data_IF_620402292935
#
_entry.id   IF_620402292935
#
_cell.length_a   1.000
_cell.length_b   1.000
_cell.length_c   1.000
_cell.angle_alpha   90.00
_cell.angle_beta   90.00
_cell.angle_gamma   90.00
#
_symmetry.space_group_name_H-M   'P 1'
#
loop_
_entity.id
_entity.type
_entity.pdbx_description
1 polymer ?
#
# COMPACT_ATOMS: atom_id res chain seq x y z
N UNK A 1 18.38 29.06 0.17
CA UNK A 1 16.92 29.42 0.10
C UNK A 1 16.12 28.66 -1.18
N UNK A 2 16.45 29.11 -2.43
CA UNK A 2 16.29 28.83 -3.74
C UNK A 2 16.47 28.00 -4.08
N UNK A 3 17.17 27.00 -3.65
CA UNK A 3 17.73 25.24 -4.11
C UNK A 3 16.72 24.36 -3.07
N UNK A 4 16.27 24.66 -2.24
CA UNK A 4 15.98 23.76 -1.66
C UNK A 4 14.71 24.11 -2.22
N UNK A 5 13.91 25.08 -2.01
CA UNK A 5 12.20 24.65 -2.31
C UNK A 5 12.37 24.41 -3.97
N UNK A 6 13.30 24.39 -4.71
CA UNK A 6 13.02 23.47 -6.34
C UNK A 6 13.06 22.38 -6.06
N UNK A 7 14.50 21.93 -4.98
CA UNK A 7 14.19 20.37 -4.65
C UNK A 7 12.78 19.66 -3.81
N UNK A 8 12.37 20.30 -3.02
CA UNK A 8 11.17 20.30 -2.83
C UNK A 8 10.15 19.80 -3.82
N UNK A 9 9.65 21.13 -4.65
CA UNK A 9 8.91 21.01 -5.54
C UNK A 9 8.87 19.47 -6.66
N UNK A 10 10.17 19.55 -6.65
CA UNK A 10 10.73 18.41 -7.92
C UNK A 10 10.26 17.11 -6.68
N UNK A 11 10.67 16.86 -5.83
CA UNK A 11 10.13 15.89 -4.87
C UNK A 11 9.47 15.46 -4.88
N UNK A 12 8.05 16.71 -4.43
CA UNK A 12 6.94 16.40 -4.68
C UNK A 12 6.06 16.20 -6.10
N UNK A 13 6.48 16.62 -7.55
CA UNK A 13 6.20 16.61 -8.54
C UNK A 13 6.81 15.33 -9.06
N UNK A 14 7.74 14.11 -8.58
CA UNK A 14 8.65 13.18 -8.94
C UNK A 14 7.46 11.67 -8.03
N UNK A 15 7.11 12.65 -6.92
CA UNK A 15 5.97 11.43 -5.89
C UNK A 15 5.13 11.28 -6.52
N UNK A 16 4.52 12.64 -6.97
CA UNK A 16 2.79 12.65 -7.56
C UNK A 16 2.90 11.71 -8.70
N UNK A 17 3.72 11.47 -9.58
CA UNK A 17 3.96 11.28 -10.87
C UNK A 17 4.54 9.53 -10.76
N UNK A 18 5.03 9.20 -9.98
CA UNK A 18 4.92 7.64 -9.03
C UNK A 18 3.84 7.26 -8.80
N UNK A 19 3.06 8.25 -8.03
CA UNK A 19 1.77 7.68 -7.50
C UNK A 19 0.92 7.32 -8.62
N UNK A 20 0.82 8.36 -9.33
CA UNK A 20 -0.10 8.15 -10.60
C UNK A 20 0.06 6.99 -11.52
N UNK A 21 1.39 6.46 -11.98
CA UNK A 21 2.11 5.90 -12.60
C UNK A 21 1.94 4.59 -11.56
N UNK A 22 1.77 4.15 -10.35
CA UNK A 22 1.93 2.96 -9.73
C UNK A 22 0.20 3.03 -9.73
N UNK A 23 -0.51 3.78 -9.37
CA UNK A 23 -2.18 3.26 -9.67
C UNK A 23 -2.72 2.85 -10.92
N UNK A 24 -1.70 3.74 -11.71
CA UNK A 24 -2.24 3.35 -13.60
C UNK A 24 -1.98 1.72 -14.04
N UNK A 25 -0.66 0.82 -13.06
CA UNK A 25 -0.04 -0.12 -13.58
C UNK A 25 -0.96 -0.62 -12.66
N UNK A 26 -1.04 -0.53 -11.27
CA UNK A 26 -2.27 -1.59 -10.30
C UNK A 26 -3.83 -1.71 -10.89
N UNK A 27 -4.38 -0.65 -11.44
CA UNK A 27 -5.07 -0.65 -11.98
C UNK A 27 -5.08 -1.89 -13.49
N UNK A 28 -4.28 -1.94 -14.64
CA UNK A 28 -4.03 -2.69 -15.44
C UNK A 28 -3.62 -4.05 -14.76
N UNK A 29 -2.93 -4.48 -13.71
CA UNK A 29 -2.18 -5.69 -13.10
C UNK A 29 -3.77 -6.39 -12.63
N UNK A 30 -5.04 -5.43 -11.98
CA UNK A 30 -6.57 -6.06 -11.39
C UNK A 30 -7.02 -6.67 -12.54
N UNK A 31 -6.82 -5.69 -13.87
CA UNK A 31 -7.66 -6.43 -15.22
C UNK A 31 -6.89 -7.63 -15.51
N UNK A 32 -6.09 -8.40 -14.94
CA UNK A 32 -5.52 -9.45 -15.62
C UNK A 32 -5.53 -10.24 -14.63
N UNK A 33 -5.91 -10.22 -13.58
CA UNK A 33 -6.26 -11.28 -12.31
C UNK A 33 -7.36 -11.61 -12.21
N UNK A 34 -7.60 -13.28 -12.49
CA UNK A 34 -8.80 -14.30 -11.99
C UNK A 34 -9.02 -13.89 -10.15
N UNK A 35 -10.17 -14.37 -10.35
CA UNK A 35 -10.76 -13.90 -8.61
C UNK A 35 -9.69 -14.96 -8.16
N UNK A 36 -9.96 -14.62 -7.11
CA UNK A 36 -8.97 -14.88 -6.17
C UNK A 36 -8.15 -14.35 -5.29
N UNK A 37 -7.70 -14.92 -4.03
CA UNK A 37 -6.90 -13.94 -2.78
C UNK A 37 -5.86 -12.53 -3.72
N UNK A 38 -5.22 -13.01 -4.31
CA UNK A 38 -4.32 -11.76 -5.04
C UNK A 38 -5.15 -10.66 -5.91
N UNK A 39 -6.42 -10.91 -6.58
CA UNK A 39 -6.87 -10.04 -7.27
C UNK A 39 -7.87 -9.32 -5.80
N UNK A 40 -8.07 -9.85 -4.90
CA UNK A 40 -8.35 -9.61 -3.42
C UNK A 40 -7.61 -8.43 -2.76
N UNK A 41 -6.23 -8.76 -2.76
CA UNK A 41 -5.40 -8.09 -2.08
C UNK A 41 -5.04 -6.51 -2.89
N UNK A 42 -4.89 -6.79 -4.38
CA UNK A 42 -5.27 -5.53 -5.11
C UNK A 42 -6.18 -4.93 -4.91
N UNK A 43 -7.72 -4.95 -5.05
CA UNK A 43 -8.66 -4.69 -4.66
C UNK A 43 -8.04 -3.89 -3.15
N UNK A 44 -7.73 -4.16 -2.41
CA UNK A 44 -7.46 -3.51 -0.41
C UNK A 44 -6.24 -2.77 -0.73
N UNK A 45 -5.58 -2.71 -1.73
CA UNK A 45 -4.26 -2.12 -2.27
C UNK A 45 -4.70 -0.62 -2.54
N UNK A 46 -5.65 -0.85 -3.87
CA UNK A 46 -6.21 0.23 -4.49
C UNK A 46 -6.80 1.25 -3.63
N UNK A 47 -7.91 0.71 -2.60
CA UNK A 47 -8.86 1.37 -1.78
C UNK A 47 -7.90 2.25 -0.80
N UNK A 48 -6.42 1.69 -0.43
CA UNK A 48 -5.44 2.56 0.20
C UNK A 48 -4.99 3.47 -0.68
N UNK A 49 -4.88 2.95 -1.83
CA UNK A 49 -4.48 4.15 -2.42
C UNK A 49 -4.92 5.38 -3.61
N UNK A 50 -6.73 5.12 -3.40
CA UNK A 50 -7.51 5.83 -3.64
C UNK A 50 -7.89 7.26 -2.21
N UNK A 51 -7.87 6.54 -1.26
CA UNK A 51 -7.79 7.06 0.02
C UNK A 51 -7.16 8.08 0.71
N UNK A 52 -5.72 7.56 0.25
CA UNK A 52 -4.53 8.57 0.13
C UNK A 52 -4.69 9.19 -0.28
N UNK A 53 -4.92 9.51 -1.57
CA UNK A 53 -5.03 10.70 -3.40
C UNK A 53 -6.30 11.26 -2.54
N UNK A 54 -7.58 10.81 -2.20
CA UNK A 54 -8.47 11.53 -1.09
C UNK A 54 -8.23 12.51 0.06
N UNK A 55 -7.30 12.10 0.74
CA UNK A 55 -6.40 12.68 1.74
C UNK A 55 -5.37 13.68 1.25
N UNK A 56 -4.51 13.30 0.50
CA UNK A 56 -4.17 14.13 -0.46
C UNK A 56 -4.44 15.41 -0.64
N UNK A 57 -5.92 15.42 -1.38
CA UNK A 57 -6.97 15.95 -2.22
C UNK A 57 -7.03 17.18 -1.11
N UNK A 58 -7.78 16.64 0.37
CA UNK A 58 -8.24 17.20 1.25
C UNK A 58 -7.31 18.32 2.34
N UNK A 59 -5.92 17.70 2.43
CA UNK A 59 -4.32 18.71 2.65
C UNK A 59 -4.39 19.82 1.87
N UNK A 60 -4.41 19.82 -0.05
CA UNK A 60 -4.35 20.75 -0.65
C UNK A 60 -5.53 22.10 -0.25
N UNK A 61 -6.99 21.31 -0.23
CA UNK A 61 -7.83 22.23 0.13
C UNK A 61 -7.58 22.96 1.55
N UNK A 62 -6.99 22.13 2.38
CA UNK A 62 -6.74 23.13 3.44
C UNK A 62 -5.72 23.85 3.28
N UNK A 63 -4.83 23.96 2.45
CA UNK A 63 -3.79 24.79 2.19
C UNK A 63 -4.67 26.35 1.30
N UNK A 64 -5.37 25.75 0.73
CA UNK A 64 -5.82 26.73 -0.45
C UNK A 64 -7.07 27.46 0.15
N UNK A 65 -7.79 26.94 1.05
CA UNK A 65 -8.74 27.93 1.88
C UNK A 65 -8.33 28.26 3.44
N UNK A 66 -7.05 28.24 3.58
CA UNK A 66 -6.62 28.32 4.83
C UNK A 66 -7.32 28.12 6.15
N UNK A 67 -7.69 26.30 6.03
CA UNK A 67 -8.69 25.87 7.28
C UNK A 67 -7.76 25.13 7.97
N UNK A 68 -7.01 26.09 8.89
CA UNK A 68 -6.65 25.29 10.05
C UNK A 68 -7.51 25.32 11.73
N UNK A 69 -8.86 25.71 11.55
CA UNK A 69 -9.38 25.34 12.43
C UNK A 69 -9.36 23.47 12.86
N UNK A 70 -9.69 23.66 14.22
CA UNK A 70 -9.75 22.26 15.07
C UNK A 70 -10.93 21.29 14.35
N UNK A 71 -11.30 21.84 13.95
CA UNK A 71 -12.79 21.09 13.14
C UNK A 71 -11.84 20.48 11.97
N UNK A 72 -11.65 21.07 11.19
CA UNK A 72 -10.76 19.97 10.48
C UNK A 72 -9.35 19.34 10.31
N UNK A 73 -8.78 19.71 11.87
CA UNK A 73 -8.13 18.49 12.42
C UNK A 73 -8.42 17.17 12.36
N UNK A 74 -9.60 17.14 13.17
CA UNK A 74 -10.63 15.49 13.42
C UNK A 74 -11.04 15.07 12.25
N UNK A 75 -10.98 15.75 11.46
CA UNK A 75 -11.37 14.95 10.03
C UNK A 75 -9.97 14.27 9.27
N UNK A 76 -8.80 14.84 10.15
CA UNK A 76 -7.67 14.38 8.89
C UNK A 76 -7.30 13.12 9.63
N UNK A 77 -7.49 13.49 11.31
CA UNK A 77 -7.73 12.02 12.11
C UNK A 77 -8.42 11.15 11.67
N UNK A 78 -9.60 11.31 11.10
CA UNK A 78 -10.38 10.21 10.62
C UNK A 78 -10.02 9.55 9.43
N UNK A 79 -9.84 10.20 8.60
CA UNK A 79 -9.55 10.19 7.16
C UNK A 79 -8.06 9.01 7.86
N UNK A 80 -6.92 9.33 8.30
CA UNK A 80 -5.87 8.23 8.86
C UNK A 80 -6.09 7.09 9.30
N UNK A 81 -7.41 7.47 10.35
CA UNK A 81 -7.39 6.16 11.17
C UNK A 81 -7.65 4.74 9.72
N UNK A 82 -8.70 5.13 9.38
CA UNK A 82 -9.59 4.30 8.36
C UNK A 82 -8.73 3.98 7.15
N UNK A 83 -7.87 5.07 6.35
CA UNK A 83 -6.20 4.38 6.06
C UNK A 83 -5.44 3.32 6.91
N UNK A 84 -5.33 3.25 7.91
CA UNK A 84 -4.64 2.45 8.99
C UNK A 84 -5.50 1.10 9.23
N UNK A 85 -6.95 1.24 8.78
CA UNK A 85 -7.73 -0.27 9.10
C UNK A 85 -7.72 -0.32 7.61
N UNK A 86 -7.85 0.12 6.84
CA UNK A 86 -8.22 -1.20 5.45
C UNK A 86 -6.29 -1.45 5.24
N UNK A 87 -5.12 -0.37 5.76
CA UNK A 87 -3.96 -0.96 5.46
C UNK A 87 -3.90 -2.61 6.40
N UNK A 88 -4.36 -2.61 7.40
CA UNK A 88 -4.51 -3.80 8.07
C UNK A 88 -5.42 -4.91 7.17
N UNK A 89 -6.08 -4.86 6.77
CA UNK A 89 -6.73 -5.62 5.92
C UNK A 89 -6.09 -5.65 5.10
N UNK A 90 -5.18 -5.14 4.24
CA UNK A 90 -4.45 -5.52 3.06
C UNK A 90 -3.57 -6.23 3.18
N UNK A 91 -2.36 -5.97 4.58
CA UNK A 91 -1.48 -6.64 4.93
C UNK A 91 -1.69 -7.79 5.60
N UNK A 92 -3.04 -8.07 6.04
CA UNK A 92 -3.77 -9.29 6.27
C UNK A 92 -3.95 -10.70 5.43
N UNK A 93 -4.22 -9.85 4.04
CA UNK A 93 -4.34 -10.35 2.92
C UNK A 93 -3.02 -11.24 1.92
N UNK A 94 -2.54 -9.63 2.20
CA UNK A 94 -0.57 -9.95 1.84
C UNK A 94 0.01 -11.91 2.55
N UNK A 95 -0.37 -11.56 3.81
CA UNK A 95 0.31 -12.85 4.74
C UNK A 95 -0.25 -13.83 4.27
N UNK A 96 -1.95 -14.35 3.74
CA UNK A 96 -2.46 -15.37 3.12
C UNK A 96 -1.91 -15.65 2.11
N UNK A 97 -1.86 -14.41 0.83
CA UNK A 97 -1.06 -14.40 -0.06
C UNK A 97 0.19 -15.17 -0.01
N UNK A 98 1.34 -14.33 1.31
CA UNK A 98 2.46 -15.17 1.19
C UNK A 98 2.49 -16.43 1.48
N UNK A 99 1.12 -17.01 2.18
CA UNK A 99 1.56 -18.44 2.22
C UNK A 99 1.10 -19.43 1.71
N UNK A 100 0.11 -19.01 0.16
CA UNK A 100 -0.38 -19.51 -0.92
C UNK A 100 0.60 -19.88 -1.86
N UNK A 101 1.57 -18.64 -1.96
CA UNK A 101 2.27 -18.48 -3.11
C UNK A 101 3.95 -18.53 -2.52
N UNK A 102 3.99 -18.61 -1.10
CA UNK A 102 5.09 -18.40 -0.86
C UNK A 102 6.03 -19.85 -0.70
N UNK A 103 7.00 -19.80 -0.52
CA UNK A 103 7.81 -21.40 -0.61
C UNK A 103 7.20 -22.55 0.55
N UNK A 104 5.87 -22.72 0.71
CA UNK A 104 5.34 -23.39 1.61
C UNK A 104 5.82 -24.70 1.18
N UNK A 105 5.84 -25.25 -0.14
CA UNK A 105 6.32 -26.45 -0.77
C UNK A 105 7.61 -26.79 -0.97
N UNK A 106 8.24 -25.79 -0.90
CA UNK A 106 9.92 -25.89 -0.94
C UNK A 106 10.43 -25.66 0.38
N UNK A 107 9.87 -25.28 1.45
CA UNK A 107 10.27 -25.36 2.77
C UNK A 107 9.96 -26.34 3.06
N UNK A 108 8.91 -26.77 2.80
CA UNK A 108 8.46 -28.62 3.32
C UNK A 108 9.71 -30.08 2.59
N UNK A 109 10.02 -29.38 1.32
CA UNK A 109 10.83 -30.39 0.87
C UNK A 109 12.22 -30.17 1.47
N UNK A 110 12.69 -28.45 1.95
CA UNK A 110 13.71 -28.76 2.63
C UNK A 110 13.70 -29.14 3.66
N UNK A 111 13.01 -29.27 4.53
CA UNK A 111 12.71 -29.44 5.83
C UNK A 111 12.50 -31.07 6.04
N UNK A 112 12.10 -31.82 4.59
CA UNK A 112 12.12 -33.14 4.93
C UNK A 112 13.36 -34.10 4.54
N UNK A 113 14.30 -33.00 3.59
CA UNK A 113 15.87 -33.65 3.49
C UNK A 113 17.00 -32.98 4.78
N UNK A 114 16.56 -32.03 5.40
CA UNK A 114 17.37 -31.61 6.33
C UNK A 114 16.54 -32.95 7.25
N UNK A 115 15.37 -33.06 8.18
CA UNK A 115 15.17 -33.96 8.83
C UNK A 115 15.84 -35.66 8.16
N UNK A 116 15.64 -35.60 7.15
CA UNK A 116 16.34 -37.13 6.97
C UNK A 116 17.97 -37.05 6.95
N UNK A 117 18.52 -36.12 6.93
CA UNK A 117 19.97 -35.49 7.12
C UNK A 117 20.35 -35.77 8.85
N UNK A 118 19.44 -35.07 9.34
CA UNK A 118 19.56 -35.42 10.89
C UNK A 118 18.98 -37.35 11.93
N UNK A 119 18.49 -37.76 10.98
CA UNK A 119 18.42 -38.59 11.11
C UNK A 119 19.56 -40.02 10.74
N UNK A 120 20.34 -39.88 10.39
CA UNK A 120 21.48 -40.16 9.44
C UNK A 120 23.04 -39.93 10.05
N UNK A 121 22.70 -38.78 10.79
CA UNK A 121 23.72 -38.67 11.71
C UNK A 121 23.53 -39.07 13.57
#
# INVERSE_FOLDING_TARGET
MIKIVLNEALISFATALIGVISLTLTLKARSKLSAGTFKTYVNYYLAISLLLLGFAIWKIMQALFNLTSFRHIYTEYAFLSLIFIIFGLASRKMFIMSKEFGFSEKTDKIRKILRKKRLRS
#
